data_IF_910310769412
#
_entry.id   IF_910310769412
#
_cell.length_a   1.000
_cell.length_b   1.000
_cell.length_c   1.000
_cell.angle_alpha   90.00
_cell.angle_beta   90.00
_cell.angle_gamma   90.00
#
_symmetry.space_group_name_H-M   'P 1'
#
loop_
_entity.id
_entity.type
_entity.pdbx_description
1 polymer ?
#
# COMPACT_ATOMS: atom_id res chain seq x y z
N UNK A 1 -33.90 -6.90 -9.17
CA UNK A 1 -33.97 -6.55 -7.59
C UNK A 1 -33.02 -6.44 -6.32
N UNK A 2 -31.74 -6.40 -6.99
CA UNK A 2 -30.62 -6.27 -6.01
C UNK A 2 -30.52 -4.94 -6.06
N UNK A 3 -30.46 -3.78 -6.66
CA UNK A 3 -30.08 -2.49 -6.57
C UNK A 3 -30.34 -1.51 -5.74
N UNK A 4 -32.13 -1.33 -5.30
CA UNK A 4 -33.00 -0.83 -4.66
C UNK A 4 -32.70 -1.25 -3.14
N UNK A 5 -32.31 -2.92 -3.30
CA UNK A 5 -32.09 -3.44 -1.58
C UNK A 5 -30.80 -2.77 -1.35
N UNK A 6 -30.07 -2.95 -2.32
CA UNK A 6 -28.67 -2.30 -1.53
C UNK A 6 -28.44 -0.92 -1.38
N UNK A 7 -29.58 0.23 -2.12
CA UNK A 7 -29.45 1.48 -2.00
C UNK A 7 -29.93 1.63 -0.54
N UNK A 8 -31.09 0.90 0.16
CA UNK A 8 -31.96 1.03 1.35
C UNK A 8 -30.90 0.64 2.30
N UNK A 9 -30.19 -0.48 2.31
CA UNK A 9 -29.42 -0.45 3.45
C UNK A 9 -28.00 0.09 3.25
N UNK A 10 -27.45 0.75 2.66
CA UNK A 10 -26.33 1.35 2.47
C UNK A 10 -26.42 2.88 1.89
N UNK A 11 -27.52 4.24 2.53
CA UNK A 11 -27.77 4.80 2.15
C UNK A 11 -26.57 5.82 1.66
N UNK A 12 -26.00 6.74 1.06
CA UNK A 12 -25.00 7.03 0.59
C UNK A 12 -24.56 8.69 2.08
N UNK A 13 -24.43 8.53 2.91
CA UNK A 13 -23.90 9.02 3.67
C UNK A 13 -23.48 10.67 3.16
N UNK A 14 -22.67 10.71 2.43
CA UNK A 14 -21.78 11.87 2.29
C UNK A 14 -21.79 11.59 0.97
N UNK A 15 -22.36 12.89 -0.29
CA UNK A 15 -22.00 12.51 -1.78
C UNK A 15 -20.56 13.50 -1.83
N UNK A 16 -20.37 14.39 -0.63
CA UNK A 16 -19.39 15.16 -0.95
C UNK A 16 -18.27 14.63 -0.41
N UNK A 17 -18.02 13.70 0.28
CA UNK A 17 -16.73 13.04 0.71
C UNK A 17 -16.64 11.64 -0.74
N UNK A 18 -17.63 11.08 -1.29
CA UNK A 18 -17.40 10.16 -1.99
C UNK A 18 -16.45 10.81 -3.19
N UNK A 19 -17.53 12.24 -3.74
CA UNK A 19 -16.52 12.87 -5.03
C UNK A 19 -15.23 13.22 -4.29
N UNK A 20 -14.29 13.86 -2.94
CA UNK A 20 -12.98 13.51 -2.62
C UNK A 20 -12.58 12.66 -2.49
N UNK A 21 -12.86 11.42 -1.98
CA UNK A 21 -12.04 10.69 -2.23
C UNK A 21 -12.00 9.95 -3.95
N UNK A 22 -13.14 9.68 -4.48
CA UNK A 22 -12.79 9.41 -5.84
C UNK A 22 -12.00 10.67 -6.43
N UNK A 23 -12.05 11.59 -6.64
CA UNK A 23 -11.14 12.49 -7.26
C UNK A 23 -9.41 11.78 -6.90
N UNK A 24 -9.41 11.73 -5.45
CA UNK A 24 -8.24 11.81 -4.95
C UNK A 24 -7.90 10.50 -5.43
N UNK A 25 -8.52 9.38 -5.11
CA UNK A 25 -8.18 7.79 -5.60
C UNK A 25 -7.85 7.67 -7.26
N UNK A 26 -8.24 8.34 -8.04
CA UNK A 26 -8.22 8.82 -9.49
C UNK A 26 -6.63 9.52 -9.73
N UNK A 27 -6.25 10.43 -8.51
CA UNK A 27 -4.98 11.50 -8.95
C UNK A 27 -4.10 10.91 -8.74
N UNK A 28 -4.27 9.54 -7.17
CA UNK A 28 -2.97 8.89 -6.95
C UNK A 28 -3.02 7.60 -7.74
N UNK A 29 -4.27 7.18 -8.74
CA UNK A 29 -3.90 6.25 -9.49
C UNK A 29 -2.82 6.36 -10.66
N UNK A 30 -3.57 7.86 -11.34
CA UNK A 30 -2.86 8.28 -12.62
C UNK A 30 -1.20 9.15 -12.15
N UNK A 31 -0.90 9.35 -11.14
CA UNK A 31 0.55 9.70 -10.40
C UNK A 31 1.45 8.10 -10.85
N UNK A 32 0.89 7.46 -10.18
CA UNK A 32 1.69 5.61 -10.06
C UNK A 32 1.94 5.18 -11.49
N UNK A 33 0.95 5.71 -12.40
CA UNK A 33 0.78 5.23 -13.71
C UNK A 33 1.97 6.52 -14.59
N UNK A 34 1.66 7.53 -14.21
CA UNK A 34 3.24 8.60 -14.43
C UNK A 34 4.30 7.71 -14.18
N UNK A 35 4.45 7.78 -12.74
CA UNK A 35 5.82 7.14 -11.99
C UNK A 35 6.43 6.13 -13.09
N UNK A 36 5.35 5.11 -13.56
CA UNK A 36 6.08 3.96 -14.03
C UNK A 36 6.17 4.35 -15.12
N UNK A 37 5.45 5.39 -15.87
CA UNK A 37 6.01 5.35 -17.87
C UNK A 37 7.39 6.41 -17.53
N UNK A 38 7.31 7.84 -16.70
CA UNK A 38 8.26 8.64 -16.82
C UNK A 38 9.58 8.65 -15.92
N UNK A 39 9.83 7.22 -15.32
CA UNK A 39 10.90 6.98 -14.64
C UNK A 39 11.23 8.60 -14.02
N UNK A 40 10.21 9.07 -12.90
CA UNK A 40 9.94 9.95 -12.04
C UNK A 40 10.93 9.75 -10.42
N UNK A 41 12.17 10.34 -10.28
CA UNK A 41 12.83 9.78 -9.21
C UNK A 41 11.98 9.55 -7.75
N UNK A 42 11.00 9.39 -7.97
CA UNK A 42 10.08 9.49 -6.36
C UNK A 42 9.58 7.62 -6.41
N UNK A 43 9.94 7.74 -4.93
CA UNK A 43 9.49 5.79 -4.65
C UNK A 43 7.48 5.67 -4.60
N UNK A 44 7.12 5.12 -5.15
CA UNK A 44 5.92 4.15 -4.92
C UNK A 44 5.34 4.59 -3.92
N UNK A 45 6.28 4.70 -2.63
CA UNK A 45 5.61 4.83 -0.94
C UNK A 45 5.42 6.57 -0.95
N UNK A 46 6.73 7.08 -1.36
CA UNK A 46 6.17 8.39 -1.52
C UNK A 46 5.06 9.54 -1.75
N UNK A 47 4.52 8.52 -2.90
CA UNK A 47 3.31 8.77 -4.09
C UNK A 47 2.31 8.58 -2.87
N UNK A 48 1.97 7.20 -2.36
CA UNK A 48 0.96 6.59 -1.88
C UNK A 48 0.64 7.80 -1.06
N UNK A 49 1.59 7.85 0.20
CA UNK A 49 1.16 8.99 0.95
C UNK A 49 0.96 11.00 1.49
N UNK A 50 1.86 10.98 -0.39
CA UNK A 50 0.86 12.28 -1.25
C UNK A 50 -0.34 12.30 -1.40
N UNK A 51 -0.58 11.04 -1.18
CA UNK A 51 -2.58 10.64 -1.60
C UNK A 51 -3.14 11.03 -0.36
N UNK A 52 -2.63 10.17 0.69
CA UNK A 52 -3.18 10.17 2.03
C UNK A 52 -3.43 12.05 2.33
N UNK A 53 -1.78 12.27 2.21
CA UNK A 53 -1.86 13.71 2.98
C UNK A 53 -2.91 14.48 1.82
N UNK A 54 -3.01 14.12 0.45
CA UNK A 54 -3.97 15.22 -0.36
C UNK A 54 -5.17 14.81 0.40
N UNK A 55 -6.01 13.64 0.71
CA UNK A 55 -7.03 13.36 1.41
C UNK A 55 -7.27 13.90 2.30
N UNK A 56 -6.89 13.88 3.20
CA UNK A 56 -6.70 14.48 4.95
C UNK A 56 -6.44 16.12 4.71
N UNK A 57 -5.93 16.85 3.52
CA UNK A 57 -6.50 17.91 3.28
C UNK A 57 -7.71 18.29 2.81
N UNK A 58 -8.05 17.60 2.16
CA UNK A 58 -9.31 17.74 1.61
C UNK A 58 -10.60 17.36 2.50
N UNK A 59 -10.66 16.42 3.50
CA UNK A 59 -11.34 15.82 4.35
C UNK A 59 -10.77 16.51 5.52
N UNK A 60 -11.78 17.57 6.85
CA UNK A 60 -11.04 17.89 8.01
C UNK A 60 -11.52 17.27 8.60
N UNK A 61 -12.32 16.22 8.53
CA UNK A 61 -13.09 15.40 9.62
C UNK A 61 -11.73 14.74 10.27
N UNK A 62 -12.20 14.35 11.10
CA UNK A 62 -10.63 13.74 12.39
C UNK A 62 -9.91 12.74 12.10
N UNK A 63 -8.86 13.46 11.28
CA UNK A 63 -7.80 12.55 11.04
C UNK A 63 -7.22 11.69 11.85
N UNK A 64 -7.56 11.85 13.26
CA UNK A 64 -6.89 10.48 14.58
C UNK A 64 -8.47 9.22 14.01
N UNK A 65 -9.25 9.37 13.95
CA UNK A 65 -10.40 8.46 13.15
C UNK A 65 -9.66 7.52 12.23
N UNK A 66 -9.30 8.31 11.23
CA UNK A 66 -8.87 8.03 10.10
C UNK A 66 -7.56 7.28 9.78
N UNK A 67 -6.20 7.89 10.76
CA UNK A 67 -4.96 6.98 11.41
C UNK A 67 -5.54 5.90 12.46
N UNK A 68 -6.71 5.65 13.12
CA UNK A 68 -6.89 4.57 13.52
C UNK A 68 -7.43 3.65 12.99
N UNK A 69 -8.00 3.34 11.57
CA UNK A 69 -8.26 2.85 11.08
C UNK A 69 -7.35 1.99 9.82
N UNK A 70 -5.88 2.31 10.18
CA UNK A 70 -4.79 1.99 9.44
C UNK A 70 -4.84 0.67 10.46
N UNK A 71 -4.05 -0.48 9.33
CA UNK A 71 -3.50 -1.78 9.86
C UNK A 71 -2.01 -1.75 10.20
N UNK A 72 -2.01 -1.05 11.59
CA UNK A 72 -0.76 -0.84 12.09
C UNK A 72 0.27 -2.12 12.43
N UNK A 73 -0.49 -2.88 12.82
CA UNK A 73 -0.07 -4.47 13.12
C UNK A 73 0.51 -5.02 11.50
N UNK A 74 -0.21 -4.67 10.54
CA UNK A 74 0.36 -5.22 9.38
C UNK A 74 1.90 -4.78 8.96
N UNK A 75 1.48 -3.24 8.81
CA UNK A 75 2.71 -2.53 8.79
C UNK A 75 4.12 -2.85 9.58
N UNK A 76 3.68 -3.02 10.80
CA UNK A 76 5.00 -3.37 11.90
C UNK A 76 5.50 -5.04 11.39
N UNK A 77 4.45 -5.72 10.93
CA UNK A 77 5.04 -7.06 10.69
C UNK A 77 5.67 -6.89 9.30
N UNK A 78 5.45 -6.43 8.71
CA UNK A 78 6.15 -6.16 7.55
C UNK A 78 7.37 -5.03 7.37
N UNK A 79 7.21 -4.37 8.27
CA UNK A 79 8.73 -3.84 8.36
C UNK A 79 9.67 -4.83 9.45
N UNK A 80 9.21 -5.80 10.31
CA UNK A 80 9.52 -6.96 10.85
C UNK A 80 10.08 -7.70 10.17
N UNK A 81 9.86 -8.38 9.36
CA UNK A 81 10.17 -9.16 7.75
C UNK A 81 11.28 -8.74 7.06
N UNK A 82 11.22 -7.30 7.06
CA UNK A 82 12.21 -6.82 6.12
C UNK A 82 13.57 -6.53 6.73
N UNK A 83 13.49 -6.21 8.16
CA UNK A 83 14.52 -6.25 9.20
C UNK A 83 15.35 -7.53 9.00
N UNK A 84 14.01 -8.26 8.95
CA UNK A 84 14.27 -10.28 9.30
C UNK A 84 15.52 -10.12 8.04
N UNK A 85 14.37 -10.13 6.62
CA UNK A 85 15.26 -10.56 5.63
C UNK A 85 16.41 -10.26 5.29
N UNK A 86 16.68 -8.55 5.64
CA UNK A 86 17.70 -8.04 5.74
C UNK A 86 19.06 -8.54 6.72
N UNK A 87 19.03 -8.93 7.60
CA UNK A 87 19.32 -9.82 8.54
C UNK A 87 20.36 -10.86 8.38
N UNK A 88 19.14 -11.77 7.22
CA UNK A 88 19.38 -13.19 7.12
C UNK A 88 20.48 -12.60 5.38
N UNK A 89 20.25 -11.73 4.90
CA UNK A 89 21.10 -11.53 3.60
C UNK A 89 22.49 -11.38 4.19
N UNK A 90 22.40 -10.40 5.03
CA UNK A 90 23.84 -9.81 5.63
C UNK A 90 24.50 -11.29 6.36
N UNK A 91 24.39 -12.15 6.82
CA UNK A 91 24.81 -13.37 7.34
C UNK A 91 24.76 -14.13 6.51
N UNK A 92 24.60 -14.00 5.25
CA UNK A 92 25.14 -14.95 3.69
C UNK A 92 24.09 -15.85 4.15
N UNK A 93 22.93 -16.42 4.45
CA UNK A 93 22.41 -17.19 4.92
C UNK A 93 21.91 -18.03 3.60
N UNK A 94 21.37 -16.88 2.76
CA UNK A 94 20.27 -17.01 1.87
C UNK A 94 21.82 -17.49 0.29
N UNK A 95 22.71 -16.87 0.73
CA UNK A 95 23.61 -17.79 -0.72
C UNK A 95 23.96 -19.08 -0.08
N UNK A 96 24.62 -19.10 1.51
CA UNK A 96 24.30 -20.69 1.45
C UNK A 96 23.18 -21.77 1.20
N UNK A 97 22.43 -21.28 1.14
CA UNK A 97 21.19 -22.18 0.96
C UNK A 97 21.54 -22.37 -0.90
N UNK A 98 21.60 -21.05 -1.38
CA UNK A 98 21.48 -21.15 -2.47
C UNK A 98 23.21 -22.08 -3.31
N UNK A 99 24.20 -21.71 -2.94
CA UNK A 99 25.13 -22.88 -2.96
C UNK A 99 24.91 -24.32 -2.83
N UNK A 100 24.30 -24.65 -1.80
CA UNK A 100 23.68 -25.77 -1.18
C UNK A 100 23.10 -26.33 -1.98
N UNK A 101 22.23 -26.10 -2.73
CA UNK A 101 21.30 -26.36 -3.52
C UNK A 101 21.50 -26.56 -5.27
N UNK A 102 22.50 -25.88 -5.39
CA UNK A 102 23.67 -25.80 -6.60
C UNK A 102 24.08 -27.18 -6.25
N UNK A 103 25.11 -27.78 -5.46
CA UNK A 103 25.61 -28.61 -4.95
C UNK A 103 25.00 -29.98 -5.01
N UNK A 104 23.78 -29.82 -4.44
CA UNK A 104 22.57 -31.27 -4.87
C UNK A 104 22.06 -31.29 -6.03
N UNK A 105 22.37 -30.12 -6.75
CA UNK A 105 21.58 -30.64 -7.98
C UNK A 105 22.43 -31.05 -8.78
N UNK A 106 23.76 -30.33 -9.15
CA UNK A 106 24.90 -30.78 -9.79
C UNK A 106 25.65 -32.09 -9.70
N UNK A 107 25.35 -32.37 -8.37
CA UNK A 107 25.77 -34.33 -7.80
C UNK A 107 24.87 -35.00 -8.04
N UNK A 108 23.52 -34.85 -8.94
CA UNK A 108 22.42 -35.46 -9.14
C UNK A 108 22.38 -36.08 -10.83
#
# INVERSE_FOLDING_TARGET
>A
EDIEELSRKFPIRDKQLLIKSTFCLVFVFLMFLMQSALDLNMSMGSIALLGAILLLLLDRDDIVDTLARVEWSTLIFFTSLFILMEGLSKLGLIAFIGNWTEDVIAGI
#
